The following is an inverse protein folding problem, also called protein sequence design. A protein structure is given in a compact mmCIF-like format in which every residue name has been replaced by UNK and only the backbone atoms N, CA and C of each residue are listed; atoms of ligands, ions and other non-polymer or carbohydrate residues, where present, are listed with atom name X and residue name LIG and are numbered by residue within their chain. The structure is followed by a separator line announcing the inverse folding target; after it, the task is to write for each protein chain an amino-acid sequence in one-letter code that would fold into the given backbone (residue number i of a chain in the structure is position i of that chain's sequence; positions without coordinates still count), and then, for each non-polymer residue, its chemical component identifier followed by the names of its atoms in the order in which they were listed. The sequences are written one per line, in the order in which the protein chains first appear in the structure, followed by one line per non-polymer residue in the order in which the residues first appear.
data_IF_694999940700
#
_entry.id   IF_694999940700
#
_cell.length_a   1.000
_cell.length_b   1.000
_cell.length_c   1.000
_cell.angle_alpha   90.00
_cell.angle_beta   90.00
_cell.angle_gamma   90.00
#
_symmetry.space_group_name_H-M   'P 1'
#
loop_
_entity.id
_entity.type
_entity.pdbx_description
1 polymer ?
#
# COMPACT_ATOMS: atom_id res chain seq x y z
N UNK A 1 11.92 -19.80 -26.32
CA UNK A 1 12.25 -19.55 -25.68
C UNK A 1 11.03 -18.87 -24.60
N UNK A 2 10.46 -19.61 -23.88
CA UNK A 2 9.36 -19.16 -22.93
C UNK A 2 9.88 -18.42 -21.55
N UNK A 3 9.47 -17.01 -21.34
CA UNK A 3 9.72 -16.10 -20.38
C UNK A 3 8.00 -17.14 -19.53
N UNK A 4 7.91 -17.78 -19.11
CA UNK A 4 6.80 -17.57 -18.31
C UNK A 4 7.08 -16.98 -16.74
N UNK A 5 6.62 -15.59 -16.82
CA UNK A 5 6.53 -14.53 -15.61
C UNK A 5 6.30 -15.36 -14.02
N UNK A 6 7.27 -15.46 -13.56
CA UNK A 6 6.85 -15.99 -11.48
C UNK A 6 6.30 -14.97 -11.48
N UNK A 7 4.74 -15.61 -11.44
CA UNK A 7 4.13 -14.30 -10.03
C UNK A 7 4.39 -15.21 -8.70
N UNK A 8 4.74 -13.87 -7.83
CA UNK A 8 4.48 -14.25 -6.85
C UNK A 8 3.73 -14.29 -6.02
N UNK A 9 3.28 -16.29 -5.56
CA UNK A 9 2.52 -16.33 -5.38
C UNK A 9 1.85 -16.17 -3.90
N UNK A 10 0.89 -14.78 -3.93
CA UNK A 10 -0.02 -14.36 -2.90
C UNK A 10 -0.77 -15.49 -2.52
N UNK A 11 -0.39 -16.58 -1.97
CA UNK A 11 -1.76 -17.34 -1.60
C UNK A 11 -2.81 -17.21 -0.96
N UNK A 12 -3.33 -16.39 -2.39
CA UNK A 12 -4.76 -15.68 -1.28
C UNK A 12 -6.26 -16.90 -2.25
N UNK A 13 -6.04 -17.96 -1.30
CA UNK A 13 -6.88 -19.55 -1.35
C UNK A 13 -8.45 -18.83 -1.14
N UNK A 14 -9.16 -18.22 -1.62
CA UNK A 14 -10.24 -17.93 -1.55
C UNK A 14 -11.22 -19.35 -1.43
N UNK A 15 -11.43 -19.30 -0.14
CA UNK A 15 -12.95 -20.27 0.51
C UNK A 15 -14.01 -19.36 0.31
N UNK A 16 -14.56 -19.64 -0.88
CA UNK A 16 -16.02 -18.91 -1.06
C UNK A 16 -16.73 -19.15 0.23
N UNK A 17 -17.20 -17.74 1.00
CA UNK A 17 -18.20 -18.28 1.73
C UNK A 17 -19.48 -17.61 1.28
N UNK A 18 -20.53 -18.24 0.50
CA UNK A 18 -21.52 -17.52 0.14
C UNK A 18 -22.64 -17.09 1.29
N UNK A 19 -22.61 -15.80 1.35
CA UNK A 19 -23.94 -14.99 2.13
C UNK A 19 -22.68 -13.84 2.82
N UNK A 20 -22.46 -12.95 2.79
CA UNK A 20 -22.08 -11.70 3.77
C UNK A 20 -23.14 -11.47 4.57
N UNK A 21 -24.02 -11.77 5.24
CA UNK A 21 -24.06 -10.59 6.68
C UNK A 21 -22.88 -10.13 7.41
N UNK A 22 -22.95 -8.83 7.41
CA UNK A 22 -21.71 -8.04 8.09
C UNK A 22 -22.20 -8.50 9.67
N UNK A 23 -21.05 -9.57 9.88
CA UNK A 23 -20.60 -10.25 10.96
C UNK A 23 -20.68 -8.65 12.00
N UNK A 24 -21.46 -7.75 13.02
CA UNK A 24 -20.51 -7.31 14.00
C UNK A 24 -19.91 -8.10 14.76
N UNK A 25 -18.81 -7.52 14.94
CA UNK A 25 -17.60 -8.10 15.61
C UNK A 25 -18.02 -7.69 17.06
N UNK A 26 -18.32 -9.39 17.74
CA UNK A 26 -18.85 -10.09 18.45
C UNK A 26 -17.72 -9.68 19.90
N UNK A 27 -17.82 -8.87 20.49
CA UNK A 27 -16.89 -7.87 21.64
C UNK A 27 -16.91 -8.87 22.78
N UNK A 28 -17.59 -9.88 22.83
CA UNK A 28 -17.93 -10.91 24.09
C UNK A 28 -16.69 -11.70 23.99
N UNK A 29 -15.82 -11.58 24.97
CA UNK A 29 -14.83 -11.63 25.86
C UNK A 29 -14.50 -13.11 26.58
N UNK A 30 -15.36 -13.44 26.45
CA UNK A 30 -16.24 -15.10 27.16
C UNK A 30 -17.21 -16.09 26.49
N UNK A 31 -16.54 -17.38 26.02
CA UNK A 31 -17.50 -17.98 25.33
C UNK A 31 -15.98 -18.78 24.22
N UNK A 32 -16.73 -20.08 23.27
CA UNK A 32 -15.85 -20.77 22.34
C UNK A 32 -15.80 -19.61 21.02
N UNK A 33 -15.11 -19.62 20.18
CA UNK A 33 -14.72 -18.84 19.15
C UNK A 33 -15.79 -19.32 18.22
N UNK A 34 -16.82 -18.17 17.59
CA UNK A 34 -17.19 -18.36 16.51
C UNK A 34 -16.98 -19.38 15.31
N UNK A 35 -17.46 -20.54 14.59
CA UNK A 35 -16.87 -21.51 13.40
C UNK A 35 -16.56 -21.05 12.59
N UNK A 36 -16.34 -19.56 12.33
CA UNK A 36 -15.62 -18.75 11.18
C UNK A 36 -14.25 -18.21 11.43
N UNK A 37 -14.48 -17.94 12.71
CA UNK A 37 -13.45 -17.26 13.51
C UNK A 37 -12.33 -18.67 13.45
N UNK A 38 -12.66 -20.01 14.07
CA UNK A 38 -11.55 -20.94 14.30
C UNK A 38 -11.32 -21.40 12.71
N UNK A 39 -12.02 -21.60 11.93
CA UNK A 39 -11.49 -21.31 10.60
C UNK A 39 -10.62 -20.49 9.95
N UNK A 40 -10.34 -19.52 10.40
CA UNK A 40 -9.68 -18.50 10.33
C UNK A 40 -8.37 -18.63 11.20
N UNK A 41 -8.44 -19.25 12.05
CA UNK A 41 -7.19 -19.27 13.01
C UNK A 41 -6.45 -20.51 12.35
N UNK A 42 -7.11 -21.34 12.12
CA UNK A 42 -6.54 -22.67 11.25
C UNK A 42 -6.19 -22.52 10.08
N UNK A 43 -6.49 -21.77 9.34
CA UNK A 43 -5.75 -21.29 8.04
C UNK A 43 -4.92 -19.81 7.80
N UNK A 44 -4.59 -19.46 9.36
CA UNK A 44 -3.84 -18.89 9.21
C UNK A 44 -2.41 -19.69 10.26
N UNK A 45 -2.74 -20.42 11.19
CA UNK A 45 -1.74 -21.40 11.50
C UNK A 45 -0.84 -22.34 9.85
N UNK A 46 -2.12 -22.59 8.97
CA UNK A 46 -1.55 -23.63 8.02
C UNK A 46 -0.48 -22.39 7.50
N UNK A 47 -0.99 -21.55 6.89
CA UNK A 47 -0.30 -20.72 5.84
C UNK A 47 1.09 -20.27 6.60
N UNK A 48 0.86 -19.67 7.77
CA UNK A 48 2.33 -18.98 8.48
C UNK A 48 2.63 -20.31 8.73
N UNK A 49 2.84 -21.15 8.97
CA UNK A 49 3.51 -22.47 9.24
C UNK A 49 4.19 -22.92 8.22
N UNK A 50 3.75 -22.91 6.56
CA UNK A 50 4.18 -23.25 5.71
C UNK A 50 4.80 -21.81 4.83
N UNK A 51 4.41 -21.29 4.76
CA UNK A 51 4.61 -20.25 3.48
C UNK A 51 5.45 -18.96 4.02
N UNK A 52 5.13 -18.61 5.37
CA UNK A 52 5.83 -17.69 5.74
C UNK A 52 7.25 -17.64 5.96
N UNK A 53 8.29 -17.17 5.80
CA UNK A 53 9.68 -16.60 5.86
C UNK A 53 10.43 -17.34 7.04
N UNK A 54 9.73 -16.55 7.75
CA UNK A 54 9.92 -16.80 9.53
C UNK A 54 9.41 -17.72 10.10
N UNK A 55 9.28 -18.73 9.62
CA UNK A 55 7.74 -20.10 10.20
C UNK A 55 8.54 -20.64 11.20
N UNK A 56 9.53 -20.96 11.29
CA UNK A 56 10.68 -21.60 12.91
C UNK A 56 10.67 -20.15 13.94
N UNK A 57 10.97 -18.89 13.45
CA UNK A 57 10.93 -18.26 14.34
C UNK A 57 9.41 -17.63 15.26
N UNK A 58 8.61 -17.87 14.75
CA UNK A 58 7.54 -17.76 15.51
C UNK A 58 6.62 -19.20 15.48
N UNK A 59 7.11 -20.30 15.19
CA UNK A 59 6.52 -21.47 15.62
C UNK A 59 5.60 -21.48 16.50
N UNK A 60 6.34 -20.86 17.70
CA UNK A 60 6.31 -20.63 19.43
C UNK A 60 4.77 -20.35 19.33
N UNK A 61 4.98 -19.29 18.79
CA UNK A 61 3.63 -18.11 18.73
C UNK A 61 2.37 -18.24 17.69
N UNK A 62 2.53 -19.31 17.31
CA UNK A 62 1.06 -19.51 16.23
C UNK A 62 0.20 -20.55 17.03
N UNK A 63 0.72 -20.89 18.19
CA UNK A 63 -0.69 -21.45 19.73
C UNK A 63 -1.75 -20.46 20.07
N UNK A 64 -1.06 -19.86 19.81
CA UNK A 64 -1.69 -18.01 19.89
C UNK A 64 -3.06 -18.04 18.63
N UNK A 65 -3.14 -19.17 17.99
CA UNK A 65 -4.00 -18.66 16.85
C UNK A 65 -5.07 -20.05 17.20
N UNK A 66 -4.78 -20.62 18.68
CA UNK A 66 -5.66 -21.97 18.93
C UNK A 66 -7.22 -21.50 18.16
N UNK A 67 -7.68 -22.71 17.31
CA UNK A 67 -9.23 -22.43 17.08
C UNK A 67 -9.85 -22.64 18.33
N UNK A 68 -10.01 -23.06 19.11
CA UNK A 68 -10.43 -23.34 20.38
C UNK A 68 -10.26 -21.80 21.34
N UNK A 69 -9.91 -21.17 21.32
CA UNK A 69 -9.55 -20.44 21.92
C UNK A 69 -9.03 -18.57 21.50
N UNK A 70 -8.74 -18.68 20.14
CA UNK A 70 -8.07 -17.34 19.70
C UNK A 70 -9.38 -16.74 19.15
N UNK A 71 -9.93 -15.22 19.42
CA UNK A 71 -11.30 -14.66 19.23
C UNK A 71 -10.72 -13.45 18.05
N UNK A 72 -9.63 -13.47 17.81
CA UNK A 72 -8.75 -11.84 17.48
C UNK A 72 -7.83 -12.30 16.37
N UNK A 73 -8.25 -13.66 15.31
CA UNK A 73 -7.10 -13.86 14.70
C UNK A 73 -6.23 -12.67 14.04
N UNK A 74 -6.78 -11.61 13.65
CA UNK A 74 -6.12 -10.63 12.56
C UNK A 74 -5.26 -10.12 13.47
N UNK A 75 -5.86 -9.58 15.08
CA UNK A 75 -5.14 -9.12 15.93
C UNK A 75 -3.37 -10.01 16.43
N UNK A 76 -3.87 -11.51 16.22
CA UNK A 76 -2.62 -12.13 16.62
C UNK A 76 -1.54 -12.34 15.81
N UNK A 77 -1.89 -12.30 14.37
CA UNK A 77 -1.55 -12.45 13.38
C UNK A 77 -0.40 -11.12 13.13
N UNK A 78 -1.48 -10.11 13.30
CA UNK A 78 0.02 -8.92 13.11
C UNK A 78 0.78 -8.83 14.60
N UNK A 79 0.28 -9.76 15.68
CA UNK A 79 1.55 -9.69 16.76
C UNK A 79 2.47 -10.32 17.21
N UNK A 80 2.25 -11.43 16.15
CA UNK A 80 3.07 -12.63 15.98
C UNK A 80 4.20 -12.27 14.70
N UNK A 81 4.21 -11.25 13.86
CA UNK A 81 5.08 -10.77 12.89
C UNK A 81 6.02 -10.81 13.61
N UNK A 82 7.18 -11.36 12.68
CA UNK A 82 8.91 -11.81 13.33
C UNK A 82 9.34 -10.27 13.49
N UNK A 83 10.40 -10.52 14.94
CA UNK A 83 10.86 -9.73 15.46
C UNK A 83 12.11 -9.38 15.81
N UNK A 84 13.04 -9.43 14.62
CA UNK A 84 14.94 -8.84 15.32
C UNK A 84 15.25 -8.25 16.38
N UNK A 85 15.50 -8.32 17.00
CA UNK A 85 16.33 -7.70 18.41
C UNK A 85 14.90 -6.36 18.90
N UNK A 86 13.60 -6.92 19.07
CA UNK A 86 12.87 -6.18 19.21
C UNK A 86 12.41 -5.04 18.35
N UNK A 87 12.84 -5.22 17.10
CA UNK A 87 12.43 -4.26 16.41
C UNK A 87 11.36 -5.30 15.05
N UNK A 88 10.57 -4.62 14.66
CA UNK A 88 9.69 -5.41 13.76
C UNK A 88 10.22 -5.51 12.31
N UNK A 89 10.47 -6.68 11.83
CA UNK A 89 11.17 -7.03 10.76
C UNK A 89 9.97 -7.63 9.54
N UNK A 90 9.62 -7.79 9.56
CA UNK A 90 7.89 -8.19 8.77
C UNK A 90 6.98 -6.93 9.25
N UNK A 91 6.85 -6.16 8.17
CA UNK A 91 5.73 -5.09 8.48
C UNK A 91 4.57 -5.45 7.56
N UNK A 92 4.26 -6.81 6.59
CA UNK A 92 3.24 -6.78 5.53
C UNK A 92 2.37 -7.63 5.94
N UNK A 93 2.85 -8.97 6.88
CA UNK A 93 2.40 -9.80 6.65
C UNK A 93 0.82 -9.62 7.53
N UNK A 94 -0.41 -10.01 6.88
CA UNK A 94 -1.59 -9.46 7.75
C UNK A 94 -2.81 -10.33 7.19
N UNK A 95 -3.77 -10.85 8.33
CA UNK A 95 -5.04 -11.43 8.19
C UNK A 95 -5.78 -10.68 7.55
N UNK A 96 -6.93 -10.30 6.73
CA UNK A 96 -8.06 -10.18 6.77
C UNK A 96 -9.39 -10.54 6.24
N UNK A 97 -10.68 -10.23 6.58
CA UNK A 97 -12.06 -10.27 6.41
C UNK A 97 -12.42 -9.97 4.73
N UNK A 98 -11.75 -8.98 4.57
CA UNK A 98 -12.64 -8.50 3.39
C UNK A 98 -11.17 -8.56 2.23
N UNK A 99 -11.66 -10.08 1.81
CA UNK A 99 -10.43 -10.08 0.61
C UNK A 99 -11.09 -9.43 -0.85
N UNK A 100 -12.08 -8.74 -1.17
CA UNK A 100 -12.23 -7.86 -2.27
C UNK A 100 -12.16 -6.50 -2.07
N UNK A 101 -11.98 -6.03 -0.70
CA UNK A 101 -11.44 -4.60 -0.86
C UNK A 101 -9.90 -4.68 -0.96
N UNK A 102 -9.29 -5.58 -0.20
CA UNK A 102 -7.69 -6.13 -0.17
C UNK A 102 -7.61 -6.18 -1.75
N UNK A 103 -8.23 -6.78 -2.89
CA UNK A 103 -7.37 -7.15 -4.10
C UNK A 103 -7.94 -6.13 -5.12
N UNK A 104 -9.24 -5.09 -4.40
CA UNK A 104 -9.27 -3.46 -5.27
C UNK A 104 -8.07 -3.17 -4.49
N UNK A 105 -7.56 -2.75 -3.64
CA UNK A 105 -6.59 -1.80 -3.08
C UNK A 105 -5.34 -1.96 -3.34
N UNK A 106 -4.56 -3.44 -3.88
CA UNK A 106 -3.90 -3.26 -4.24
C UNK A 106 -3.79 -3.49 -5.99
N UNK A 107 -4.99 -3.32 -6.32
CA UNK A 107 -4.76 -2.98 -8.02
C UNK A 107 -5.16 -1.21 -8.01
N UNK A 108 -4.70 -0.95 -7.22
CA UNK A 108 -5.12 0.78 -7.21
C UNK A 108 -6.53 0.99 -6.98
N UNK A 109 -7.61 0.13 -7.27
CA UNK A 109 -9.07 0.60 -7.17
C UNK A 109 -9.32 1.03 -5.78
N UNK A 110 -10.27 1.75 -5.34
CA UNK A 110 -11.24 1.56 -4.17
C UNK A 110 -11.79 2.93 -4.25
N UNK A 111 -12.65 2.94 -3.15
CA UNK A 111 -13.55 4.18 -2.57
C UNK A 111 -12.55 5.13 -1.84
N UNK A 112 -12.32 5.90 -2.55
CA UNK A 112 -11.56 7.29 -2.31
C UNK A 112 -11.97 8.68 -2.86
N UNK A 113 -11.01 9.79 -1.94
CA UNK A 113 -10.96 10.97 -2.42
C UNK A 113 -9.90 11.19 -3.37
N UNK A 114 -9.07 10.65 -3.55
CA UNK A 114 -8.07 11.08 -4.67
C UNK A 114 -7.06 11.77 -3.81
N UNK A 115 -6.76 11.52 -3.23
CA UNK A 115 -5.29 11.77 -2.58
C UNK A 115 -4.42 11.48 -1.66
N UNK A 116 -3.22 11.67 -0.95
CA UNK A 116 -2.55 10.84 -0.07
C UNK A 116 -2.61 12.48 0.84
N UNK A 117 -2.33 11.51 2.00
CA UNK A 117 -2.25 13.10 3.29
C UNK A 117 -0.96 12.39 4.25
N UNK A 118 -0.63 13.14 4.85
CA UNK A 118 1.01 13.23 5.44
C UNK A 118 0.23 13.88 7.24
N UNK A 119 0.47 13.22 8.29
CA UNK A 119 0.31 13.57 9.50
C UNK A 119 1.04 14.74 9.82
N UNK A 120 0.91 15.75 10.61
CA UNK A 120 1.80 16.08 11.09
C UNK A 120 0.50 16.69 12.59
N UNK A 121 1.81 17.16 13.84
CA UNK A 121 1.04 17.30 15.27
C UNK A 121 1.79 18.94 15.49
N UNK A 122 0.69 19.51 16.11
CA UNK A 122 1.18 20.82 16.41
C UNK A 122 2.10 20.83 17.55
N UNK A 123 2.71 21.93 17.63
CA UNK A 123 3.95 21.73 18.59
C UNK A 123 3.26 22.95 19.94
N UNK A 124 2.15 23.60 19.55
CA UNK A 124 1.42 24.63 20.80
C UNK A 124 0.07 24.45 21.29
N UNK A 125 -0.52 23.14 20.09
CA UNK A 125 -2.01 22.84 20.69
C UNK A 125 -1.85 21.40 21.01
N UNK A 126 -2.25 20.86 21.93
CA UNK A 126 -1.97 19.43 23.52
C UNK A 126 -2.85 19.13 22.56
N UNK A 127 -2.74 17.74 21.76
CA UNK A 127 -3.91 16.49 21.40
C UNK A 127 -4.33 17.08 20.20
N UNK A 128 -4.15 18.28 19.22
CA UNK A 128 -4.50 18.69 18.00
C UNK A 128 -3.36 18.47 16.52
N UNK A 129 -3.69 17.58 15.95
CA UNK A 129 -3.12 17.57 14.62
C UNK A 129 -3.68 18.08 13.22
N UNK A 130 -2.92 18.07 12.50
CA UNK A 130 -2.93 18.90 10.92
C UNK A 130 -2.45 17.90 10.12
N UNK A 131 -3.25 17.77 8.27
CA UNK A 131 -2.62 16.63 7.76
C UNK A 131 -2.16 17.71 6.69
N UNK A 132 -1.18 17.48 5.91
CA UNK A 132 -1.26 18.12 4.89
C UNK A 132 -1.17 17.06 3.30
N UNK A 133 -1.85 17.57 2.43
CA UNK A 133 -1.83 16.90 1.40
C UNK A 133 -0.57 16.63 0.22
N UNK A 134 -0.18 15.38 0.27
CA UNK A 134 0.98 15.01 -0.21
C UNK A 134 1.25 15.22 -1.65
N UNK A 135 -0.34 14.31 -2.14
CA UNK A 135 -0.68 14.83 -3.81
C UNK A 135 -2.14 14.69 -4.16
N UNK A 136 -2.37 14.85 -5.15
CA UNK A 136 -3.98 14.64 -5.74
C UNK A 136 -3.98 13.70 -6.66
N UNK A 137 -5.00 12.83 -6.97
CA UNK A 137 -4.86 11.92 -7.87
C UNK A 137 -6.02 12.28 -9.52
N UNK A 138 -5.34 12.41 -10.20
CA UNK A 138 -6.35 12.82 -11.38
C UNK A 138 -7.50 13.04 -12.07
N UNK A 139 -8.16 13.72 -11.95
CA UNK A 139 -9.49 13.58 -12.03
C UNK A 139 -10.50 13.26 -10.92
N UNK A 140 -9.91 13.22 -9.71
CA UNK A 140 -10.16 12.46 -8.52
C UNK A 140 -10.76 13.59 -7.81
N UNK A 141 -11.88 13.65 -6.83
CA UNK A 141 -12.96 14.14 -5.95
C UNK A 141 -11.81 15.34 -5.49
N UNK A 142 -10.63 15.15 -4.91
CA UNK A 142 -9.42 16.37 -4.53
C UNK A 142 -9.37 17.07 -5.26
N UNK A 143 -8.96 16.79 -6.29
CA UNK A 143 -8.24 17.37 -7.51
C UNK A 143 -9.71 18.14 -7.87
N UNK A 144 -10.80 17.47 -7.92
CA UNK A 144 -11.90 18.52 -8.60
C UNK A 144 -12.44 19.71 -8.02
N UNK A 145 -12.25 19.58 -6.41
CA UNK A 145 -12.44 20.34 -5.38
C UNK A 145 -11.55 21.39 -5.24
N UNK A 146 -10.11 21.01 -5.82
CA UNK A 146 -9.38 22.30 -6.10
C UNK A 146 -8.38 22.07 -4.66
N UNK A 147 -8.18 21.16 -4.35
CA UNK A 147 -7.50 20.46 -3.02
C UNK A 147 -5.95 20.62 -4.42
N UNK A 148 -4.86 20.61 -3.65
CA UNK A 148 -3.50 20.66 -4.34
C UNK A 148 -2.44 20.10 -3.02
N UNK A 149 -1.48 19.64 -3.56
CA UNK A 149 -0.25 18.91 -2.80
C UNK A 149 0.39 20.55 -1.94
N UNK A 150 0.82 20.20 -0.95
CA UNK A 150 1.08 21.39 0.57
C UNK A 150 -0.12 22.23 1.00
N UNK A 151 -1.46 21.68 0.21
CA UNK A 151 -2.80 22.11 1.14
C UNK A 151 -2.75 21.82 2.85
N UNK A 152 -2.88 22.37 3.55
CA UNK A 152 -3.02 21.96 4.88
C UNK A 152 -4.45 21.97 5.33
N UNK A 153 -4.65 20.92 6.27
CA UNK A 153 -6.47 20.71 6.62
C UNK A 153 -5.84 20.81 7.72
N UNK A 154 -6.54 21.31 8.80
CA UNK A 154 -6.73 21.38 10.27
C UNK A 154 -8.37 21.70 10.86
N UNK A 155 -9.35 20.76 10.20
CA UNK A 155 -10.21 20.30 10.51
C UNK A 155 -10.83 19.57 9.77
N UNK A 156 -12.17 18.73 10.45
CA UNK A 156 -12.42 17.73 10.06
C UNK A 156 -13.89 17.73 10.24
N UNK A 157 -14.69 17.69 9.05
CA UNK A 157 -16.48 18.49 9.62
C UNK A 157 -16.32 19.34 10.51
N UNK A 158 -15.48 20.27 10.89
CA UNK A 158 -15.82 21.38 11.67
C UNK A 158 -15.14 21.63 13.17
N UNK A 159 -14.32 19.93 13.45
CA UNK A 159 -14.25 19.84 14.25
C UNK A 159 -12.20 19.87 14.12
N UNK A 160 -11.58 20.24 15.16
CA UNK A 160 -10.09 19.79 15.08
C UNK A 160 -9.65 18.16 14.81
N UNK A 161 -8.38 18.26 14.58
CA UNK A 161 -8.21 16.99 13.93
C UNK A 161 -7.58 16.42 15.43
N UNK A 162 -7.77 15.05 16.00
CA UNK A 162 -7.35 14.46 16.81
C UNK A 162 -6.96 13.20 16.71
N UNK A 163 -6.56 12.23 17.34
CA UNK A 163 -6.37 10.83 17.25
C UNK A 163 -7.57 10.11 16.91
N UNK A 164 -8.98 10.59 17.32
CA UNK A 164 -10.19 9.99 17.32
C UNK A 164 -10.95 10.16 16.06
N UNK A 165 -10.24 11.16 15.55
CA UNK A 165 -10.86 11.35 14.68
C UNK A 165 -10.42 11.71 13.01
N UNK A 166 -8.96 11.62 13.10
CA UNK A 166 -8.27 11.42 12.13
C UNK A 166 -8.49 10.51 10.40
N UNK A 167 -8.79 9.29 11.30
CA UNK A 167 -8.93 8.19 10.06
C UNK A 167 -10.46 8.69 9.22
N UNK A 168 -11.17 9.75 10.03
CA UNK A 168 -12.75 10.32 9.17
C UNK A 168 -11.73 10.74 7.56
N UNK A 169 -10.81 11.27 7.69
CA UNK A 169 -9.96 11.65 6.30
C UNK A 169 -10.19 10.74 5.46
N UNK A 170 -10.14 9.63 5.85
CA UNK A 170 -9.97 8.25 4.68
C UNK A 170 -10.93 7.41 4.64
N UNK A 171 -11.92 7.28 5.93
CA UNK A 171 -12.84 6.08 5.58
C UNK A 171 -13.76 6.33 6.17
N UNK A 172 -14.66 7.78 5.25
CA UNK A 172 -15.93 8.08 4.88
C UNK A 172 -16.53 8.27 4.25
N UNK A 173 -17.56 7.85 3.99
CA UNK A 173 -18.13 8.18 2.19
C UNK A 173 -18.41 9.70 1.61
N UNK A 174 -17.93 10.54 3.03
CA UNK A 174 -17.69 11.85 2.86
C UNK A 174 -17.31 12.97 3.95
N UNK A 175 -16.72 14.10 3.65
CA UNK A 175 -15.92 14.64 4.73
C UNK A 175 -15.82 16.20 4.11
N UNK A 176 -15.76 17.18 5.10
CA UNK A 176 -15.86 18.30 5.07
C UNK A 176 -14.35 18.76 5.77
N UNK A 177 -13.46 19.52 4.47
CA UNK A 177 -12.20 19.38 5.33
C UNK A 177 -11.92 21.08 5.47
N UNK A 178 -11.23 21.37 6.75
CA UNK A 178 -10.89 22.57 6.58
C UNK A 178 -9.60 22.97 6.20
N UNK A 179 -9.57 23.38 4.84
CA UNK A 179 -7.81 24.19 4.20
C UNK A 179 -7.34 25.35 4.60
N UNK A 180 -6.31 25.19 4.87
CA UNK A 180 -5.50 26.38 5.24
C UNK A 180 -4.24 26.38 4.67
N UNK A 181 -3.54 27.74 4.32
CA UNK A 181 -2.20 27.39 3.44
C UNK A 181 -1.13 27.84 4.81
N UNK A 182 0.18 27.86 4.99
CA UNK A 182 1.24 28.11 5.58
C UNK A 182 1.61 29.56 5.05
N UNK A 183 2.06 30.26 5.81
CA UNK A 183 2.89 31.56 5.45
C UNK A 183 3.97 31.62 6.61
N UNK A 184 5.53 31.27 5.68
CA UNK A 184 6.57 30.71 6.86
C UNK A 184 5.94 29.95 8.16
N UNK A 185 6.22 30.05 9.18
CA UNK A 185 6.21 29.04 10.09
C UNK A 185 5.00 29.07 10.62
N UNK A 186 3.55 29.78 10.20
CA UNK A 186 2.26 30.21 10.85
C UNK A 186 1.11 29.19 9.45
N UNK A 187 0.40 29.27 10.16
CA UNK A 187 -0.99 28.66 9.94
C UNK A 187 -1.77 30.12 9.35
N UNK A 188 -1.97 30.07 7.87
CA UNK A 188 -2.65 31.97 7.45
C UNK A 188 -4.09 31.78 8.33
N UNK A 189 -4.41 32.58 8.84
CA UNK A 189 -6.07 32.86 9.94
C UNK A 189 -6.84 32.45 8.48
N UNK A 190 -6.60 32.50 7.27
CA UNK A 190 -8.00 32.09 6.47
C UNK A 190 -8.06 30.65 6.25
N UNK A 191 -9.65 30.02 6.63
CA UNK A 191 -10.13 28.65 6.53
C UNK A 191 -10.71 28.58 5.25
N UNK A 192 -10.48 27.95 4.34
CA UNK A 192 -11.70 27.48 3.02
C UNK A 192 -12.11 26.07 3.63
N UNK A 193 -13.90 26.07 3.22
CA UNK A 193 -14.05 24.46 3.23
C UNK A 193 -13.67 23.71 2.01
N UNK A 194 -13.85 22.39 1.85
CA UNK A 194 -13.91 21.70 0.75
C UNK A 194 -14.18 20.49 1.00
N UNK A 195 -15.61 20.29 0.45
CA UNK A 195 -16.59 19.15 0.78
C UNK A 195 -15.68 18.10 -0.19
N UNK A 196 -15.80 16.48 0.28
CA UNK A 196 -15.32 15.70 -0.34
C UNK A 196 -16.59 14.54 -0.36
N UNK A 197 -16.74 13.81 -1.34
CA UNK A 197 -17.72 12.47 -1.17
C UNK A 197 -16.37 11.49 -2.53
N UNK A 198 -16.77 10.50 -1.83
CA UNK A 198 -15.79 9.51 -2.00
C UNK A 198 -16.30 8.57 -3.17
N UNK A 199 -15.43 8.18 -4.48
CA UNK A 199 -16.02 7.62 -5.35
C UNK A 199 -15.11 6.43 -5.33
N UNK A 200 -15.51 5.36 -6.49
CA UNK A 200 -15.04 4.08 -6.53
C UNK A 200 -14.06 4.64 -8.06
N UNK A 201 -13.14 4.20 -7.61
CA UNK A 201 -11.69 4.70 -9.02
C UNK A 201 -10.45 4.10 -8.79
N UNK A 202 -10.11 4.27 -9.81
CA UNK A 202 -8.66 3.54 -10.04
C UNK A 202 -7.65 4.91 -9.47
N UNK A 203 -7.03 4.64 -8.67
CA UNK A 203 -5.77 6.20 -8.29
C UNK A 203 -4.84 5.49 -9.26
N UNK A 204 -4.56 6.53 -10.86
CA UNK A 204 -3.16 5.92 -11.42
C UNK A 204 -1.90 6.18 -10.73
N UNK A 205 -1.15 5.50 -10.16
CA UNK A 205 0.23 5.68 -9.56
C UNK A 205 1.25 6.06 -10.70
N UNK A 206 0.97 6.50 -11.92
CA UNK A 206 2.01 7.84 -12.63
C UNK A 206 0.90 8.99 -12.27
N UNK A 207 1.95 9.64 -11.65
CA UNK A 207 1.00 10.95 -11.15
C UNK A 207 1.73 11.80 -12.20
N UNK A 208 3.01 12.10 -12.66
CA UNK A 208 3.60 13.04 -13.49
C UNK A 208 4.57 12.28 -14.36
N UNK A 209 4.61 12.72 -15.36
CA UNK A 209 5.47 12.48 -16.82
C UNK A 209 5.84 13.91 -17.03
N UNK A 210 6.71 14.44 -17.21
CA UNK A 210 7.03 15.72 -17.54
C UNK A 210 9.01 15.39 -18.01
N UNK A 211 9.03 16.21 -19.37
CA UNK A 211 10.17 16.74 -19.59
C UNK A 211 10.59 18.62 -19.83
N UNK A 212 11.85 18.68 -19.33
CA UNK A 212 12.41 19.86 -18.99
C UNK A 212 13.57 20.29 -19.34
N UNK A 213 14.12 21.02 -19.40
CA UNK A 213 15.53 21.76 -19.78
C UNK A 213 16.00 21.85 -18.28
N UNK A 214 17.26 21.53 -17.85
CA UNK A 214 18.41 21.86 -16.93
C UNK A 214 19.59 22.18 -16.86
N UNK A 215 20.21 23.08 -17.25
CA UNK A 215 21.60 23.26 -17.39
C UNK A 215 22.09 22.99 -19.34
N UNK A 216 21.25 22.95 -20.25
CA UNK A 216 21.28 22.27 -21.36
C UNK A 216 21.59 21.11 -21.63
N UNK A 217 20.74 20.27 -20.38
CA UNK A 217 20.57 19.06 -20.51
C UNK A 217 18.74 18.64 -21.02
N UNK A 218 18.12 17.83 -21.33
CA UNK A 218 16.92 17.72 -21.53
C UNK A 218 16.43 16.26 -20.22
N UNK A 219 15.71 16.53 -19.37
CA UNK A 219 15.35 15.57 -18.25
C UNK A 219 13.52 15.35 -18.10
N UNK A 220 14.10 13.78 -18.28
CA UNK A 220 12.68 13.37 -17.80
C UNK A 220 11.97 13.13 -16.21
N UNK A 221 11.23 13.30 -15.48
CA UNK A 221 10.65 13.22 -14.91
C UNK A 221 9.24 12.77 -14.82
N UNK A 222 9.66 11.38 -14.29
CA UNK A 222 8.78 10.50 -13.42
C UNK A 222 8.20 10.10 -12.15
N UNK A 223 6.90 10.80 -11.62
CA UNK A 223 6.52 10.72 -10.09
C UNK A 223 5.59 9.28 -10.09
N UNK A 224 6.05 8.36 -9.63
CA UNK A 224 5.40 6.73 -9.45
C UNK A 224 5.11 6.47 -8.16
N UNK A 225 4.04 5.92 -7.84
CA UNK A 225 3.47 5.84 -6.42
C UNK A 225 3.05 4.48 -5.96
N UNK A 226 3.41 4.05 -7.09
CA UNK A 226 2.95 2.31 -6.79
C UNK A 226 3.35 1.20 -8.05
N UNK A 227 3.72 0.34 -7.81
CA UNK A 227 3.67 -0.61 -8.49
C UNK A 227 2.44 -1.72 -8.80
N UNK A 228 1.49 -1.19 -9.37
CA UNK A 228 0.45 -2.10 -9.45
C UNK A 228 0.10 -2.61 -11.29
N UNK A 229 -0.09 -3.81 -10.87
CA UNK A 229 -0.47 -4.65 -12.70
C UNK A 229 -0.62 -4.03 -13.41
N UNK A 230 -1.59 -2.80 -14.22
CA UNK A 230 -2.16 -1.85 -14.85
C UNK A 230 -1.00 -0.74 -15.16
N UNK A 231 -0.25 -0.51 -14.02
CA UNK A 231 0.54 0.78 -14.46
C UNK A 231 1.84 -0.44 -15.36
N UNK A 232 2.01 -1.57 -15.18
CA UNK A 232 3.06 -2.10 -16.15
C UNK A 232 2.94 -2.30 -17.45
N UNK A 233 1.90 -2.01 -17.73
CA UNK A 233 1.29 -1.73 -19.38
C UNK A 233 1.96 -0.45 -19.93
N UNK A 234 1.39 0.57 -18.86
CA UNK A 234 1.81 1.69 -19.67
C UNK A 234 3.07 2.58 -18.79
N UNK A 235 3.93 1.95 -18.26
CA UNK A 235 5.47 1.91 -18.30
C UNK A 235 6.35 2.02 -19.53
N UNK A 236 5.77 1.03 -20.34
CA UNK A 236 6.76 1.08 -21.51
C UNK A 236 6.47 2.20 -22.62
N UNK A 237 5.09 2.54 -22.62
CA UNK A 237 4.73 3.88 -23.72
C UNK A 237 5.23 5.12 -22.82
N UNK A 238 5.40 5.54 -21.50
CA UNK A 238 6.06 6.99 -20.46
C UNK A 238 7.85 6.45 -20.76
N UNK A 239 8.17 5.49 -20.95
CA UNK A 239 10.06 5.28 -21.71
C UNK A 239 9.73 5.52 -23.19
N UNK A 240 8.91 4.93 -24.11
CA UNK A 240 9.14 5.22 -25.03
C UNK A 240 8.93 6.80 -25.95
N UNK A 241 8.02 7.95 -25.33
CA UNK A 241 7.83 8.71 -25.42
C UNK A 241 9.14 9.86 -24.32
N UNK A 242 9.47 9.63 -23.51
CA UNK A 242 11.29 10.12 -23.04
C UNK A 242 12.20 9.77 -24.15
N UNK A 243 11.98 8.61 -24.74
CA UNK A 243 13.19 8.42 -25.63
C UNK A 243 12.61 9.32 -26.91
N UNK A 244 11.54 9.21 -27.41
CA UNK A 244 11.14 10.03 -28.41
C UNK A 244 11.71 11.93 -28.55
N UNK A 245 11.92 12.02 -27.51
CA UNK A 245 12.07 13.60 -26.49
C UNK A 245 13.65 13.60 -26.95
N UNK A 246 14.54 12.13 -26.92
CA UNK A 246 15.56 12.41 -26.22
C UNK A 246 16.42 13.31 -25.34
N UNK A 247 15.87 12.32 -24.39
CA UNK A 247 16.13 13.20 -22.61
C UNK A 247 17.42 12.68 -22.71
N UNK A 248 18.23 13.10 -21.78
CA UNK A 248 19.51 13.43 -21.54
C UNK A 248 19.78 12.62 -19.97
N UNK A 249 19.28 12.60 -19.33
CA UNK A 249 18.96 12.57 -17.70
C UNK A 249 17.02 11.98 -17.71
N UNK A 250 17.33 11.32 -16.44
CA UNK A 250 15.65 10.85 -15.74
C UNK A 250 15.99 11.06 -14.66
N UNK A 251 14.82 11.62 -14.07
CA UNK A 251 14.81 11.84 -12.70
C UNK A 251 13.32 10.80 -12.00
N UNK A 252 13.32 9.44 -11.33
CA UNK A 252 12.52 8.83 -11.13
C UNK A 252 11.73 9.05 -8.64
N UNK A 253 10.77 9.61 -9.37
CA UNK A 253 10.19 10.03 -7.79
C UNK A 253 9.33 9.15 -7.69
N UNK A 254 9.96 8.08 -6.44
CA UNK A 254 9.23 7.41 -5.75
C UNK A 254 9.38 7.54 -4.14
N UNK A 255 9.28 8.80 -3.77
CA UNK A 255 9.25 9.11 -2.44
C UNK A 255 7.56 8.93 -1.78
N UNK A 256 6.51 8.74 -2.82
CA UNK A 256 5.36 8.42 -2.06
C UNK A 256 5.16 7.07 -2.49
N UNK A 257 5.76 6.17 -2.90
CA UNK A 257 5.90 4.70 -3.51
C UNK A 257 5.93 3.66 -2.56
N UNK A 258 4.67 3.36 -2.00
CA UNK A 258 4.08 2.40 -0.97
C UNK A 258 4.83 0.87 -1.50
N UNK A 259 5.46 0.66 -2.83
CA UNK A 259 5.75 -0.50 -3.01
C UNK A 259 4.49 -1.13 -3.75
N UNK A 260 4.14 -2.58 -3.99
CA UNK A 260 3.54 -3.42 -5.37
C UNK A 260 3.82 -4.36 -5.49
N UNK A 261 3.68 -4.89 -6.90
CA UNK A 261 3.90 -6.05 -7.40
C UNK A 261 5.35 -6.07 -7.96
N UNK A 262 6.13 -7.01 -7.20
CA UNK A 262 7.74 -7.61 -8.22
C UNK A 262 7.69 -7.32 -9.41
N UNK A 263 6.77 -8.00 -10.13
CA UNK A 263 6.59 -8.05 -11.56
C UNK A 263 6.49 -6.30 -12.32
N UNK A 264 5.91 -5.58 -11.43
CA UNK A 264 6.05 -4.60 -12.37
C UNK A 264 7.20 -3.58 -12.00
N UNK A 265 7.91 -4.09 -10.69
CA UNK A 265 8.88 -3.44 -10.21
C UNK A 265 10.20 -3.85 -11.22
N UNK A 266 10.47 -5.36 -11.59
CA UNK A 266 11.07 -5.78 -12.48
C UNK A 266 11.08 -4.73 -13.86
N UNK A 267 9.64 -4.54 -14.55
CA UNK A 267 9.91 -4.13 -15.64
C UNK A 267 10.55 -2.44 -15.53
N UNK A 268 10.09 -2.14 -14.93
CA UNK A 268 10.53 -0.25 -14.38
C UNK A 268 12.11 -0.54 -14.28
N UNK A 269 12.73 -1.53 -13.68
CA UNK A 269 13.73 -1.64 -13.47
C UNK A 269 15.22 -2.23 -14.91
N UNK A 270 14.07 -2.88 -15.76
CA UNK A 270 14.84 -3.46 -17.00
C UNK A 270 14.59 -2.16 -17.82
N UNK A 271 13.99 -1.15 -17.59
CA UNK A 271 13.89 -0.02 -18.65
C UNK A 271 14.69 0.98 -18.15
N UNK A 272 15.44 1.12 -16.98
CA UNK A 272 16.88 2.02 -16.34
C UNK A 272 17.66 1.33 -16.04
N UNK A 273 18.15 -0.08 -16.21
CA UNK A 273 19.28 -0.98 -15.90
C UNK A 273 20.29 -0.50 -17.53
N UNK A 274 21.27 -0.73 -17.15
CA UNK A 274 22.40 -0.93 -18.46
C UNK A 274 22.02 -1.81 -19.29
N UNK A 275 21.41 -1.63 -20.67
CA UNK A 275 21.11 -2.36 -21.73
C UNK A 275 22.11 -3.58 -21.40
N UNK A 276 23.14 -3.20 -21.58
CA UNK A 276 24.52 -4.76 -21.34
C UNK A 276 24.02 -5.27 -20.52
N UNK A 277 23.89 -5.03 -18.99
CA UNK A 277 23.22 -6.09 -18.03
C UNK A 277 22.39 -6.82 -17.85
N UNK A 278 21.16 -5.93 -18.83
CA UNK A 278 19.92 -6.70 -19.37
C UNK A 278 20.03 -8.00 -19.75
N UNK A 279 20.81 -7.57 -21.29
CA UNK A 279 21.10 -8.51 -22.44
C UNK A 279 21.74 -9.71 -21.67
N UNK A 280 22.53 -9.68 -20.74
CA UNK A 280 23.51 -10.80 -20.24
C UNK A 280 22.71 -11.10 -19.47
N UNK A 281 21.47 -11.06 -18.45
CA UNK A 281 20.64 -11.79 -17.98
C UNK A 281 20.83 -11.88 -15.74
N UNK A 282 21.81 -10.49 -16.38
CA UNK A 282 22.96 -10.00 -14.51
C UNK A 282 21.16 -10.40 -13.61
N UNK A 283 21.32 -10.56 -12.67
CA UNK A 283 20.38 -10.80 -11.16
C UNK A 283 20.32 -9.43 -11.11
N UNK A 284 18.85 -9.17 -10.76
CA UNK A 284 18.20 -7.97 -10.42
C UNK A 284 17.77 -7.95 -8.73
N UNK A 285 17.57 -9.17 -8.49
CA UNK A 285 17.11 -9.74 -6.88
C UNK A 285 17.13 -11.46 -7.14
N UNK A 286 17.14 -11.72 -6.11
CA UNK A 286 16.50 -12.93 -5.34
C UNK A 286 15.77 -13.39 -4.90
N UNK A 287 14.76 -14.22 -4.62
CA UNK A 287 13.32 -14.31 -3.94
C UNK A 287 14.02 -15.22 -2.84
N UNK A 288 14.16 -15.61 -1.40
CA UNK A 288 14.31 -16.18 -0.39
C UNK A 288 12.86 -16.66 0.44
N UNK A 289 12.66 -18.06 0.36
CA UNK A 289 11.80 -19.01 0.79
C UNK A 289 12.14 -19.58 2.15
N UNK A 290 11.71 -20.18 3.31
CA UNK A 290 11.94 -20.66 4.17
C UNK A 290 12.11 -22.08 3.75
N UNK A 291 12.76 -22.87 5.20
CA UNK A 291 13.01 -24.31 4.12
C UNK A 291 12.43 -24.95 3.70
N UNK A 292 10.85 -24.79 4.07
CA UNK A 292 9.76 -25.71 3.72
C UNK A 292 9.60 -25.44 2.21
N UNK A 293 9.85 -25.00 1.57
CA UNK A 293 9.67 -24.07 0.13
C UNK A 293 10.59 -24.38 -0.49
N UNK A 294 12.06 -23.80 -0.01
CA UNK A 294 12.97 -24.41 -0.51
C UNK A 294 13.05 -25.50 -0.75
N UNK A 295 13.09 -26.63 -0.03
CA UNK A 295 13.12 -28.07 -1.00
C UNK A 295 12.11 -28.17 -1.10
N UNK A 296 10.93 -27.70 -1.64
CA UNK A 296 9.85 -27.93 -2.77
C UNK A 296 10.41 -27.53 -4.01
N UNK A 297 11.21 -26.49 -4.04
CA UNK A 297 11.63 -25.99 -5.14
C UNK A 297 13.02 -26.59 -5.63
N UNK A 298 13.82 -27.10 -4.52
CA UNK A 298 14.86 -27.77 -5.26
C UNK A 298 14.52 -29.42 -5.63
N UNK A 299 13.28 -30.05 -5.38
CA UNK A 299 13.01 -31.16 -5.22
C UNK A 299 11.97 -30.81 -6.97
N UNK A 300 11.64 -29.79 -6.94
CA UNK A 300 11.00 -29.50 -8.99
C UNK A 300 12.22 -29.06 -9.39
N UNK A 301 13.40 -28.97 -9.26
CA UNK A 301 14.40 -28.83 -9.97
C UNK A 301 14.71 -27.54 -10.68
N UNK A 302 14.14 -26.27 -9.18
CA UNK A 302 13.95 -25.26 -9.49
C UNK A 302 15.06 -24.39 -8.47
N UNK A 303 16.31 -23.79 -8.77
CA UNK A 303 17.37 -23.49 -7.81
C UNK A 303 17.29 -22.24 -8.20
#
# INVERSE_FOLDING_TARGET
MNMIGRAVLVAALALGLLGCEKTKTDNNKTGTPSPVIAKADQYAIDVLGTYYLWNDEIKKDLVRLSPDTCRMPMEVVKSIRYHEGGKEVDKWTMLTDDLLSFKKSIQGQGLTYGYDLQLGKFSDRAGEYFLVVSYVCKDGPAMNAGLKRGDVIITLDGKPITKDNVYNAFNTYSVALGVTNVEGDHISGKVRTVRLKAVDMYEDPILVTETFEFGGRKVGYLVYNGFDLKSSEVLPEVFKEFKSKNIDELIIDLRYNGGGYAFTENILASMIAPQTNVLAGDVFQTEVYNSILADVWKQQGED
#
